data_IF_884205710414
#
_entry.id   IF_884205710414
#
_cell.length_a   1.000
_cell.length_b   1.000
_cell.length_c   1.000
_cell.angle_alpha   90.00
_cell.angle_beta   90.00
_cell.angle_gamma   90.00
#
_symmetry.space_group_name_H-M   'P 1'
#
loop_
_entity.id
_entity.type
_entity.pdbx_description
1 polymer ?
#
# COMPACT_ATOMS: atom_id res chain seq x y z
N UNK A 1 -1.95 7.23 25.97
CA UNK A 1 -3.07 6.49 24.93
C UNK A 1 -2.15 6.46 23.65
N UNK A 2 -1.97 5.13 23.87
CA UNK A 2 -0.77 4.62 22.06
C UNK A 2 -1.66 4.04 21.01
N UNK A 3 -1.71 5.45 20.38
CA UNK A 3 -2.26 5.38 18.51
C UNK A 3 -1.58 4.78 17.93
N UNK A 4 -1.42 3.48 17.87
CA UNK A 4 -0.04 2.83 16.40
C UNK A 4 -1.41 2.88 14.98
N UNK A 5 -0.91 2.62 13.95
CA UNK A 5 -1.56 2.58 12.77
C UNK A 5 -2.95 1.93 13.07
N UNK A 6 -4.05 3.00 12.99
CA UNK A 6 -5.30 3.04 12.70
C UNK A 6 -5.91 2.26 11.38
N UNK A 7 -7.02 2.11 11.36
CA UNK A 7 -7.48 1.50 10.19
C UNK A 7 -7.27 2.48 8.93
N UNK A 8 -7.05 3.58 8.99
CA UNK A 8 -6.36 4.84 8.25
C UNK A 8 -5.15 4.71 7.50
N UNK A 9 -4.47 3.96 8.74
CA UNK A 9 -2.84 3.35 8.33
C UNK A 9 -3.08 2.65 7.10
N UNK A 10 -3.60 1.75 7.51
CA UNK A 10 -3.89 0.42 6.42
C UNK A 10 -4.38 0.61 4.85
N UNK A 11 -4.87 1.55 4.66
CA UNK A 11 -6.10 2.26 3.99
C UNK A 11 -4.74 3.27 2.86
N UNK A 12 -3.84 3.93 3.33
CA UNK A 12 -2.84 4.78 3.02
C UNK A 12 -1.96 3.64 2.02
N UNK A 13 -1.35 2.78 3.06
CA UNK A 13 -0.62 1.73 2.68
C UNK A 13 -1.18 1.16 1.17
N UNK A 14 -2.77 0.53 1.18
CA UNK A 14 -3.02 -0.06 -0.16
C UNK A 14 -2.95 0.86 -1.11
N UNK A 15 -3.42 2.48 -1.27
CA UNK A 15 -3.76 3.12 -2.25
C UNK A 15 -2.17 3.63 -2.48
N UNK A 16 -1.42 3.64 -1.46
CA UNK A 16 0.15 4.21 -2.43
C UNK A 16 0.74 2.98 -3.03
N UNK A 17 0.48 1.90 -2.50
CA UNK A 17 0.97 0.32 -3.03
C UNK A 17 0.58 0.46 -4.33
N UNK A 18 -1.11 0.50 -4.55
CA UNK A 18 -1.28 0.63 -5.93
C UNK A 18 -1.24 1.89 -6.77
N UNK A 19 -0.90 3.09 -6.37
CA UNK A 19 -0.40 4.00 -6.99
C UNK A 19 0.97 3.94 -7.80
N UNK A 20 1.87 3.30 -6.74
CA UNK A 20 3.29 3.16 -7.08
C UNK A 20 3.18 1.71 -8.54
N UNK A 21 2.74 1.25 -7.87
CA UNK A 21 2.22 -0.53 -9.15
C UNK A 21 1.91 0.49 -10.30
N UNK A 22 0.73 1.22 -10.49
CA UNK A 22 -0.51 1.62 -11.67
C UNK A 22 2.01 2.48 -12.26
N UNK A 23 1.74 3.52 -11.46
CA UNK A 23 3.22 4.61 -11.83
C UNK A 23 4.21 3.59 -12.81
N UNK A 24 4.77 2.18 -12.07
CA UNK A 24 5.24 0.97 -11.98
C UNK A 24 5.05 0.71 -13.99
N UNK A 25 3.58 0.85 -14.21
CA UNK A 25 3.17 0.06 -15.33
C UNK A 25 3.00 -1.78 -15.31
N UNK A 26 2.43 -1.57 -13.62
CA UNK A 26 2.16 -2.95 -13.29
C UNK A 26 0.86 -2.83 -12.75
N UNK A 27 -0.29 -4.01 -13.39
CA UNK A 27 -1.13 -4.48 -12.73
C UNK A 27 -1.58 -5.03 -11.35
N UNK A 28 -0.50 -5.55 -10.50
CA UNK A 28 -0.41 -5.78 -9.47
C UNK A 28 -0.02 -5.24 -8.74
N UNK A 29 0.23 -5.27 -7.72
CA UNK A 29 1.60 -4.92 -5.77
C UNK A 29 2.21 -5.92 -6.08
N UNK A 30 3.63 -5.60 -5.99
CA UNK A 30 4.34 -6.46 -5.20
C UNK A 30 4.79 -6.05 -4.10
N UNK A 31 5.73 -7.01 -2.90
CA UNK A 31 5.78 -6.82 -1.57
C UNK A 31 6.75 -5.22 -1.23
N UNK A 32 7.66 -5.37 -2.58
CA UNK A 32 8.26 -4.17 -2.60
C UNK A 32 7.80 -2.63 -2.41
N UNK A 33 6.67 -2.65 -3.28
CA UNK A 33 5.97 -1.48 -3.74
C UNK A 33 5.57 -1.05 -2.29
N UNK A 34 5.06 -2.11 -1.38
CA UNK A 34 4.32 -1.88 0.46
C UNK A 34 5.36 -1.46 1.03
N UNK A 35 6.67 -1.86 0.75
CA UNK A 35 7.80 -1.71 1.92
C UNK A 35 8.45 0.11 1.69
N UNK A 36 8.03 0.05 -0.14
CA UNK A 36 8.67 1.72 0.16
C UNK A 36 7.87 2.73 0.29
N UNK A 37 6.49 2.50 0.13
CA UNK A 37 5.59 3.65 0.64
C UNK A 37 5.19 3.49 2.12
N UNK A 38 5.57 2.40 3.37
CA UNK A 38 5.40 2.44 4.35
C UNK A 38 5.49 3.58 5.39
N UNK A 39 7.14 3.91 4.92
CA UNK A 39 7.64 5.15 5.86
C UNK A 39 6.93 6.36 5.74
N UNK A 40 6.83 6.58 4.49
CA UNK A 40 6.04 8.02 4.64
C UNK A 40 4.42 7.83 4.68
N UNK A 41 3.85 6.52 5.16
CA UNK A 41 2.74 6.22 4.79
C UNK A 41 2.53 6.30 6.48
N UNK A 42 3.41 5.80 7.57
CA UNK A 42 3.64 5.58 9.03
C UNK A 42 3.91 6.44 9.56
N UNK A 43 5.45 7.25 9.25
CA UNK A 43 6.52 7.47 10.36
C UNK A 43 5.57 8.94 11.00
N UNK A 44 4.54 9.72 10.11
CA UNK A 44 3.98 10.55 11.08
C UNK A 44 2.76 10.79 11.47
N UNK A 45 2.03 9.13 11.65
CA UNK A 45 1.36 8.39 12.74
C UNK A 45 1.44 8.00 13.64
N UNK A 46 2.77 7.89 13.72
CA UNK A 46 3.45 6.77 15.03
C UNK A 46 3.60 8.01 16.05
N UNK A 47 3.37 8.12 17.43
CA UNK A 47 3.76 8.62 18.41
C UNK A 47 4.46 8.00 19.38
N UNK A 48 5.72 8.38 19.22
CA UNK A 48 7.01 7.82 20.06
C UNK A 48 6.55 8.55 21.45
N UNK A 49 6.91 7.89 22.25
CA UNK A 49 7.27 8.34 24.05
C UNK A 49 8.53 9.21 23.96
N UNK A 50 8.52 10.81 24.75
CA UNK A 50 9.64 11.32 24.60
C UNK A 50 10.97 10.80 25.35
N UNK A 51 11.46 9.71 25.85
CA UNK A 51 12.22 8.58 25.80
C UNK A 51 13.13 7.99 25.06
N UNK A 52 12.29 8.07 23.54
CA UNK A 52 13.16 7.81 22.68
C UNK A 52 13.21 8.68 21.77
N UNK A 53 13.27 9.87 21.96
CA UNK A 53 13.91 10.89 21.51
C UNK A 53 15.42 10.92 21.69
N UNK A 54 15.42 11.17 23.40
CA UNK A 54 16.92 10.80 24.02
C UNK A 54 17.89 10.21 23.09
N UNK A 55 17.34 9.06 22.60
CA UNK A 55 18.16 7.57 22.06
C UNK A 55 18.16 8.13 20.56
N UNK A 56 17.86 9.35 20.42
CA UNK A 56 17.64 9.67 18.88
C UNK A 56 16.74 8.54 17.44
N UNK A 57 16.10 8.16 18.42
CA UNK A 57 14.69 6.61 17.46
C UNK A 57 14.38 7.60 16.67
N UNK A 58 13.89 7.76 15.42
CA UNK A 58 12.91 8.62 14.54
C UNK A 58 11.71 8.04 14.15
N UNK A 59 10.76 7.68 14.57
CA UNK A 59 9.29 7.20 13.56
C UNK A 59 9.92 6.51 12.33
N UNK A 60 10.50 6.80 11.13
CA UNK A 60 11.07 6.16 10.60
C UNK A 60 12.12 4.99 10.58
N UNK A 61 12.48 5.04 11.39
CA UNK A 61 13.69 4.25 11.64
C UNK A 61 12.55 2.85 12.48
N UNK A 62 11.49 3.15 13.50
CA UNK A 62 10.43 2.50 14.00
C UNK A 62 9.75 1.62 12.37
N UNK A 63 9.54 1.99 12.00
CA UNK A 63 8.88 1.58 10.92
C UNK A 63 10.03 0.54 10.04
N UNK A 64 11.06 0.82 9.95
CA UNK A 64 11.84 -0.15 9.18
C UNK A 64 11.92 -1.24 9.76
N UNK A 65 12.66 -0.97 10.95
CA UNK A 65 12.92 -2.28 12.12
C UNK A 65 11.60 -3.47 11.91
N UNK A 66 10.45 -2.64 11.30
CA UNK A 66 9.03 -3.70 11.87
C UNK A 66 9.18 -3.97 10.42
N UNK A 67 9.39 -3.90 9.00
CA UNK A 67 9.62 -4.19 7.94
C UNK A 67 10.63 -5.39 7.87
N UNK A 68 11.61 -4.92 8.66
CA UNK A 68 12.97 -6.05 8.38
C UNK A 68 12.23 -7.75 8.91
N UNK A 69 11.29 -7.81 10.71
CA UNK A 69 10.74 -8.55 10.75
C UNK A 69 9.73 -9.02 9.96
N UNK A 70 9.11 -8.17 8.99
CA UNK A 70 7.73 -8.98 8.36
C UNK A 70 8.19 -9.68 6.86
N UNK A 71 8.25 -10.92 7.13
CA UNK A 71 8.93 -11.85 5.62
C UNK A 71 7.97 -11.43 4.62
N UNK A 72 8.33 -10.94 3.32
CA UNK A 72 7.40 -11.14 2.13
C UNK A 72 6.60 -12.58 1.73
N UNK A 73 5.61 -12.06 1.13
CA UNK A 73 5.15 -13.41 0.69
C UNK A 73 6.59 -13.58 -0.56
N UNK A 74 6.69 -15.05 -0.21
CA UNK A 74 7.31 -16.11 -1.86
C UNK A 74 7.33 -15.69 -2.84
N UNK A 75 7.36 -15.50 -3.92
CA UNK A 75 7.01 -14.60 -5.48
C UNK A 75 6.65 -16.25 -6.21
N UNK A 76 6.28 -17.65 -5.52
CA UNK A 76 5.71 -18.87 -6.44
C UNK A 76 4.15 -18.72 -5.66
N UNK A 77 3.90 -18.35 -4.30
CA UNK A 77 2.61 -18.51 -3.63
C UNK A 77 1.74 -17.09 -4.50
N UNK A 78 0.66 -17.16 -5.44
CA UNK A 78 -0.32 -16.51 -5.36
C UNK A 78 -0.91 -16.80 -4.43
N UNK A 79 -1.45 -15.50 -3.91
CA UNK A 79 -2.37 -15.46 -2.67
C UNK A 79 -3.49 -16.60 -3.07
N UNK A 80 -4.15 -17.38 -2.16
CA UNK A 80 -5.03 -17.88 -2.16
C UNK A 80 -6.69 -17.39 -2.67
N UNK A 81 -6.68 -16.24 -2.40
CA UNK A 81 -7.95 -15.24 -3.01
C UNK A 81 -7.24 -14.81 -4.10
N UNK A 82 -6.30 -14.97 -5.03
CA UNK A 82 -6.30 -14.90 -6.45
C UNK A 82 -6.86 -15.74 -7.27
N UNK A 83 -7.11 -16.90 -7.08
CA UNK A 83 -7.61 -17.93 -7.31
C UNK A 83 -8.96 -17.92 -8.35
N UNK A 84 -9.77 -17.02 -7.24
CA UNK A 84 -10.68 -16.49 -7.86
C UNK A 84 -10.99 -14.89 -8.34
N UNK A 85 -9.94 -14.33 -8.72
CA UNK A 85 -9.93 -13.14 -9.81
C UNK A 85 -9.01 -13.74 -11.10
N UNK A 86 -9.08 -13.83 -12.26
CA UNK A 86 -8.54 -14.72 -13.49
C UNK A 86 -7.14 -14.03 -13.68
N UNK A 87 -6.09 -14.45 -14.12
CA UNK A 87 -4.90 -13.80 -14.21
C UNK A 87 -5.02 -12.94 -14.44
N UNK A 88 -4.22 -11.25 -14.05
CA UNK A 88 -4.04 -9.76 -14.52
C UNK A 88 -3.78 -10.65 -16.16
N UNK A 89 -4.58 -10.30 -16.87
CA UNK A 89 -4.54 -9.92 -18.30
C UNK A 89 -3.66 -8.47 -19.06
N UNK A 90 -3.16 -8.54 -19.87
CA UNK A 90 -2.05 -7.69 -20.27
C UNK A 90 -3.41 -6.36 -20.48
N UNK A 91 -2.22 -5.26 -19.95
CA UNK A 91 -3.12 -3.83 -20.03
C UNK A 91 -3.06 -3.63 -21.08
N UNK A 92 -4.34 -3.31 -21.84
CA UNK A 92 -4.80 -2.19 -23.04
C UNK A 92 -4.01 -0.94 -22.85
N UNK A 93 -2.80 -0.86 -24.16
CA UNK A 93 -2.25 0.38 -23.98
C UNK A 93 -3.17 1.63 -24.14
N UNK A 94 -4.59 1.55 -24.65
CA UNK A 94 -5.84 2.62 -24.50
C UNK A 94 -6.46 3.08 -23.55
N UNK A 95 -6.63 1.83 -22.44
CA UNK A 95 -7.60 2.43 -21.43
C UNK A 95 -6.68 3.10 -20.27
N UNK A 96 -7.15 4.50 -20.60
CA UNK A 96 -6.69 5.97 -19.39
C UNK A 96 -7.59 5.59 -18.32
N UNK A 97 -6.65 5.35 -17.17
CA UNK A 97 -7.33 5.48 -15.77
C UNK A 97 -8.08 6.24 -15.81
N UNK A 98 -8.42 7.13 -16.56
CA UNK A 98 -9.88 8.30 -16.29
C UNK A 98 -10.83 7.90 -16.80
N UNK A 99 -11.14 7.06 -17.54
CA UNK A 99 -12.07 6.30 -18.34
C UNK A 99 -13.09 5.63 -17.36
N UNK A 100 -12.13 4.97 -16.42
CA UNK A 100 -12.95 4.15 -15.74
C UNK A 100 -14.10 5.33 -14.34
N UNK A 101 -13.78 6.59 -14.31
CA UNK A 101 -14.28 7.37 -13.28
C UNK A 101 -15.24 7.73 -13.74
N UNK A 102 -15.35 7.79 -15.44
CA UNK A 102 -16.58 8.17 -16.02
C UNK A 102 -18.13 7.38 -16.15
N UNK A 103 -17.89 6.52 -16.40
CA UNK A 103 -18.52 4.96 -16.13
C UNK A 103 -19.72 4.94 -15.34
N UNK A 104 -18.82 5.04 -13.98
CA UNK A 104 -19.93 5.27 -12.29
C UNK A 104 -20.11 6.47 -12.46
N UNK A 105 -20.56 6.97 -13.49
CA UNK A 105 -21.40 8.58 -13.21
C UNK A 105 -22.53 8.48 -13.97
N UNK A 106 -22.70 7.83 -14.81
CA UNK A 106 -24.06 7.37 -15.92
C UNK A 106 -25.13 6.57 -14.96
N UNK A 107 -24.46 5.67 -13.80
CA UNK A 107 -25.82 4.72 -13.37
C UNK A 107 -26.61 5.44 -11.96
N UNK A 108 -26.18 6.54 -12.18
CA UNK A 108 -26.98 7.51 -10.96
C UNK A 108 -27.99 8.62 -11.85
N UNK A 109 -28.85 8.20 -12.47
CA UNK A 109 -30.18 9.13 -12.78
C UNK A 109 -31.09 8.53 -12.64
N UNK A 110 -32.51 8.79 -11.87
CA UNK A 110 -33.78 8.50 -12.00
C UNK A 110 -33.89 9.46 -13.15
#
# INVERSE_FOLDING_TARGET
MLVGASPRGSLALLLLSRARAALAGRDFVIPEDVKDVAAPALAHRITLRPEMWLRRVDPSFVVGEVLEKVPAPASGAMPTYAAGYGAPGPRDPGVRITESLEVGRREKSP
#
